data_IF_136982079649
#
_entry.id   IF_136982079649
#
_cell.length_a   1.000
_cell.length_b   1.000
_cell.length_c   1.000
_cell.angle_alpha   90.00
_cell.angle_beta   90.00
_cell.angle_gamma   90.00
#
_symmetry.space_group_name_H-M   'P 1'
#
loop_
_entity.id
_entity.type
_entity.pdbx_description
1 polymer ?
#
# COMPACT_ATOMS: atom_id res chain seq x y z
N UNK A 1 12.52 -8.67 -28.58
CA UNK A 1 13.36 -8.22 -27.25
C UNK A 1 13.53 -9.49 -26.52
N UNK A 2 14.19 -10.43 -25.69
CA UNK A 2 13.70 -11.54 -24.71
C UNK A 2 13.52 -11.04 -23.31
N UNK A 3 12.31 -10.77 -22.98
CA UNK A 3 11.60 -10.39 -22.05
C UNK A 3 12.37 -11.27 -20.41
N UNK A 4 13.31 -10.47 -19.41
CA UNK A 4 13.83 -11.35 -18.61
C UNK A 4 12.25 -11.69 -18.02
N UNK A 5 12.42 -13.66 -18.04
CA UNK A 5 11.42 -13.67 -17.45
C UNK A 5 11.37 -14.45 -16.10
N UNK A 6 12.36 -13.97 -15.20
CA UNK A 6 12.31 -14.04 -13.94
C UNK A 6 11.87 -12.77 -12.97
N UNK A 7 10.88 -13.43 -12.96
CA UNK A 7 10.47 -12.22 -11.60
C UNK A 7 11.19 -13.24 -10.41
N UNK A 8 11.01 -11.59 -9.40
CA UNK A 8 12.00 -11.72 -8.43
C UNK A 8 10.71 -12.66 -7.55
N UNK A 9 11.79 -13.70 -7.20
CA UNK A 9 11.38 -14.75 -6.64
C UNK A 9 11.54 -15.28 -4.82
N UNK A 10 12.34 -14.24 -4.90
CA UNK A 10 12.76 -14.39 -3.30
C UNK A 10 13.43 -13.34 -3.06
N UNK A 11 13.79 -13.00 -1.83
CA UNK A 11 14.65 -12.24 -1.15
C UNK A 11 15.69 -12.55 0.26
N UNK A 12 16.83 -12.25 0.18
CA UNK A 12 18.17 -12.80 0.46
C UNK A 12 17.85 -12.79 2.39
N UNK A 13 17.44 -11.92 2.43
CA UNK A 13 17.62 -11.20 3.77
C UNK A 13 16.13 -10.38 4.19
N UNK A 14 15.25 -10.95 5.16
CA UNK A 14 13.95 -10.52 5.15
C UNK A 14 13.82 -10.55 6.50
N UNK A 15 14.73 -11.46 7.24
CA UNK A 15 14.00 -11.49 9.42
C UNK A 15 15.55 -10.71 9.56
N UNK A 16 15.64 -9.22 11.10
CA UNK A 16 16.46 -9.54 11.24
C UNK A 16 16.37 -10.87 12.61
N UNK A 17 17.78 -10.98 12.77
CA UNK A 17 17.82 -12.57 13.58
C UNK A 17 19.58 -12.15 14.03
N UNK A 18 19.64 -12.69 15.27
CA UNK A 18 21.10 -12.88 15.57
C UNK A 18 22.01 -11.49 15.83
N UNK A 19 21.32 -10.36 15.67
CA UNK A 19 21.58 -8.90 16.10
C UNK A 19 21.74 -8.34 14.90
N UNK A 20 21.77 -8.90 13.56
CA UNK A 20 21.40 -8.22 12.32
C UNK A 20 20.06 -7.71 11.96
N UNK A 21 19.90 -6.39 11.75
CA UNK A 21 19.29 -5.79 11.95
C UNK A 21 18.71 -5.70 10.20
N UNK A 22 17.73 -6.01 9.57
CA UNK A 22 17.35 -5.81 8.37
C UNK A 22 16.44 -4.17 8.38
N UNK A 23 17.28 -3.26 7.43
CA UNK A 23 17.02 -2.01 7.22
C UNK A 23 15.64 -2.06 6.68
N UNK A 24 15.08 -0.90 6.24
CA UNK A 24 13.88 -0.52 5.84
C UNK A 24 14.46 -0.31 4.52
N UNK A 25 13.52 -1.61 3.36
CA UNK A 25 13.77 -1.24 2.24
C UNK A 25 12.44 -0.39 1.21
N UNK A 26 11.92 0.43 1.94
CA UNK A 26 10.57 1.27 1.21
C UNK A 26 11.47 3.08 1.21
N UNK A 27 11.40 3.53 0.10
CA UNK A 27 12.18 4.64 -0.18
C UNK A 27 11.60 5.37 -1.47
N UNK A 28 11.86 6.40 -1.56
CA UNK A 28 11.06 7.63 -2.47
C UNK A 28 9.63 7.85 -2.29
N UNK A 29 9.11 7.40 -3.73
CA UNK A 29 7.46 8.07 -3.62
C UNK A 29 7.02 7.11 -2.12
N UNK A 30 6.65 5.90 -2.84
CA UNK A 30 6.33 5.00 -1.32
C UNK A 30 6.50 4.99 -0.16
N UNK A 31 7.77 6.13 0.11
CA UNK A 31 8.08 6.54 1.64
C UNK A 31 7.30 7.90 1.93
N UNK A 32 6.67 8.35 1.44
CA UNK A 32 5.94 9.49 1.80
C UNK A 32 4.56 9.81 2.52
N UNK A 33 4.63 11.33 3.13
CA UNK A 33 3.38 11.29 4.01
C UNK A 33 2.06 10.89 3.78
N UNK A 34 1.98 11.79 2.17
CA UNK A 34 0.93 11.75 1.30
C UNK A 34 1.06 11.09 0.45
N UNK A 35 1.59 10.00 0.26
CA UNK A 35 0.83 8.70 -0.83
C UNK A 35 0.14 7.21 0.29
N UNK A 36 -0.58 6.69 -0.44
CA UNK A 36 -0.85 5.47 -0.25
C UNK A 36 -0.12 4.54 -0.29
N UNK A 37 0.86 3.76 0.57
CA UNK A 37 1.86 2.85 0.00
C UNK A 37 1.45 1.54 0.33
N UNK A 38 1.50 0.67 -0.86
CA UNK A 38 0.69 -0.70 -0.72
C UNK A 38 2.00 -1.47 -0.84
N UNK A 39 2.03 -2.92 0.14
CA UNK A 39 2.35 -3.69 0.39
C UNK A 39 1.74 -4.89 -0.81
N UNK A 40 2.82 -6.16 -1.13
CA UNK A 40 1.88 -7.16 -2.18
C UNK A 40 1.74 -8.01 -0.94
N UNK A 41 0.72 -9.28 -1.51
CA UNK A 41 0.47 -10.26 -0.96
C UNK A 41 -0.39 -11.31 -2.34
N UNK A 42 0.01 -12.40 -2.36
CA UNK A 42 0.13 -13.80 -3.38
C UNK A 42 -1.34 -13.65 -3.25
N UNK A 43 -2.19 -14.06 -4.84
CA UNK A 43 -3.25 -14.40 -4.73
C UNK A 43 -4.05 -15.06 -4.06
N UNK A 44 -3.38 -16.21 -3.60
CA UNK A 44 -3.64 -17.51 -3.03
C UNK A 44 -3.08 -17.41 -1.21
N UNK A 45 -2.82 -16.04 -0.84
CA UNK A 45 -3.13 -15.99 0.65
C UNK A 45 -3.75 -14.92 0.94
N UNK A 46 -4.27 -15.01 2.20
CA UNK A 46 -4.81 -14.16 3.16
C UNK A 46 -3.92 -13.28 3.93
N UNK A 47 -2.79 -14.34 4.70
CA UNK A 47 -2.06 -13.45 5.96
C UNK A 47 -0.72 -13.54 5.52
N UNK A 48 0.10 -14.06 4.85
CA UNK A 48 1.07 -13.90 4.36
C UNK A 48 1.53 -13.09 3.11
N UNK A 49 2.49 -11.97 3.35
CA UNK A 49 2.41 -10.85 2.44
C UNK A 49 3.78 -11.76 1.32
N UNK A 50 3.82 -10.80 0.25
CA UNK A 50 5.38 -11.41 -0.36
C UNK A 50 6.67 -10.94 -0.10
N UNK A 51 7.16 -11.98 -0.27
CA UNK A 51 8.60 -11.75 0.63
C UNK A 51 9.24 -10.73 -0.33
N UNK A 52 9.34 -10.29 -1.48
CA UNK A 52 10.29 -9.63 -2.33
C UNK A 52 9.34 -8.09 -1.57
N UNK A 53 8.32 -8.16 -0.94
CA UNK A 53 7.30 -6.72 -0.56
C UNK A 53 8.59 -5.57 0.27
N UNK A 54 9.03 -4.78 0.06
CA UNK A 54 9.12 -3.29 0.96
C UNK A 54 8.80 -3.21 1.70
N UNK A 55 9.87 -3.61 2.92
CA UNK A 55 9.66 -2.95 4.51
C UNK A 55 10.08 -1.54 4.85
N UNK A 56 9.26 -1.19 5.76
CA UNK A 56 9.50 -0.09 6.76
C UNK A 56 10.22 -0.36 7.56
N UNK A 57 10.13 1.03 8.90
CA UNK A 57 9.56 2.44 8.64
C UNK A 57 10.73 3.35 7.70
N UNK A 58 9.61 4.34 6.51
CA UNK A 58 10.04 5.25 5.86
C UNK A 58 10.75 6.26 6.98
N UNK A 59 12.07 6.70 6.76
CA UNK A 59 12.68 8.19 7.60
C UNK A 59 13.16 8.96 6.42
N UNK A 60 12.38 10.18 7.14
CA UNK A 60 13.11 11.35 6.18
C UNK A 60 13.83 12.29 7.39
N UNK A 61 15.14 12.36 6.89
CA UNK A 61 16.20 13.28 7.16
C UNK A 61 16.14 14.52 7.15
N UNK A 62 15.41 14.93 6.24
CA UNK A 62 15.23 16.36 5.53
C UNK A 62 13.84 16.83 4.96
N UNK A 63 13.22 18.32 5.26
CA UNK A 63 12.47 18.81 4.76
C UNK A 63 12.06 18.74 3.56
N UNK A 64 10.69 19.11 3.05
CA UNK A 64 10.46 19.78 1.56
C UNK A 64 11.37 20.21 0.72
N UNK A 65 12.10 20.10 -0.45
CA UNK A 65 12.70 21.01 -1.04
C UNK A 65 11.55 22.00 -1.74
N UNK A 66 11.66 23.72 -1.76
CA UNK A 66 10.97 24.62 -1.68
C UNK A 66 11.35 25.50 -2.93
N UNK A 67 11.25 25.43 -4.11
CA UNK A 67 12.28 25.48 -5.61
C UNK A 67 13.57 25.63 -6.09
N UNK A 68 14.06 26.31 -5.42
CA UNK A 68 15.97 25.97 -5.87
C UNK A 68 16.43 26.03 -3.78
N UNK A 69 15.71 26.39 -3.40
CA UNK A 69 16.30 26.07 -1.56
C UNK A 69 16.85 24.95 -1.49
N UNK A 70 17.90 24.54 -1.20
CA UNK A 70 17.98 22.65 -0.64
C UNK A 70 17.14 22.28 0.48
N UNK A 71 16.77 21.53 0.81
CA UNK A 71 15.96 21.03 1.84
C UNK A 71 16.62 21.46 3.35
N UNK A 72 16.35 21.97 4.73
CA UNK A 72 16.79 21.78 5.30
C UNK A 72 16.63 20.54 6.25
N UNK A 73 18.01 20.01 7.08
CA UNK A 73 17.75 18.90 7.86
C UNK A 73 16.57 19.21 9.21
N UNK A 74 16.18 17.96 8.91
CA UNK A 74 14.61 18.36 10.47
C UNK A 74 15.55 16.89 10.99
N UNK A 75 14.56 17.19 12.33
CA UNK A 75 14.67 15.65 13.35
C UNK A 75 14.19 14.95 12.49
N UNK A 76 14.52 13.53 12.79
CA UNK A 76 14.55 12.37 11.74
C UNK A 76 12.79 11.98 12.24
N UNK A 77 12.21 11.68 11.14
CA UNK A 77 10.72 11.90 11.03
C UNK A 77 10.43 10.46 10.45
N UNK A 78 9.74 9.57 11.72
CA UNK A 78 9.66 8.02 11.42
C UNK A 78 8.24 8.24 10.43
N UNK A 79 7.56 7.38 9.08
CA UNK A 79 6.70 7.11 8.91
C UNK A 79 6.28 5.77 8.82
N UNK A 80 5.65 5.36 9.20
CA UNK A 80 4.65 4.04 9.18
C UNK A 80 4.34 3.52 7.80
N UNK A 81 5.01 3.15 7.41
CA UNK A 81 4.39 2.55 5.84
C UNK A 81 5.30 0.77 5.74
N UNK A 82 4.74 -0.19 4.82
CA UNK A 82 3.56 0.35 3.99
C UNK A 82 1.92 1.08 4.53
N UNK A 83 1.23 1.58 4.12
CA UNK A 83 0.27 2.11 4.55
C UNK A 83 -0.60 0.51 5.07
N UNK A 84 -1.04 -0.61 3.89
CA UNK A 84 -1.63 -1.55 4.30
C UNK A 84 -0.99 -2.44 2.53
N UNK A 85 -1.59 -3.46 2.68
CA UNK A 85 -1.21 -4.64 1.41
C UNK A 85 -2.87 -5.25 0.60
N UNK A 86 -2.33 -5.36 -0.17
CA UNK A 86 -3.25 -5.86 -1.51
C UNK A 86 -2.38 -7.00 -2.14
N UNK A 87 -3.77 -8.04 -2.90
CA UNK A 87 -3.31 -9.08 -3.60
C UNK A 87 -2.95 -8.75 -5.14
N UNK A 88 -1.48 -9.21 -5.60
CA UNK A 88 -0.94 -9.39 -6.33
C UNK A 88 -1.42 -10.74 -7.23
N UNK A 89 -0.41 -10.79 -8.65
CA UNK A 89 -0.56 -11.89 -9.04
C UNK A 89 -1.89 -12.10 -9.61
N UNK A 90 -2.80 -11.41 -10.09
CA UNK A 90 -3.74 -11.51 -10.97
C UNK A 90 -3.71 -12.14 -12.30
N UNK A 91 -4.92 -12.44 -13.05
CA UNK A 91 -4.27 -12.69 -14.24
C UNK A 91 -4.60 -11.98 -15.29
N UNK A 92 -3.54 -11.96 -16.13
CA UNK A 92 -3.23 -11.06 -17.35
C UNK A 92 -3.37 -11.98 -18.60
N UNK A 93 -3.71 -11.86 -20.18
CA UNK A 93 -4.10 -12.36 -21.23
C UNK A 93 -2.81 -12.79 -21.97
N UNK A 94 -1.74 -12.04 -21.62
CA UNK A 94 -0.74 -11.63 -22.38
C UNK A 94 1.07 -11.75 -21.93
N UNK A 95 1.04 -11.70 -20.39
CA UNK A 95 2.21 -10.86 -19.68
C UNK A 95 2.59 -11.40 -18.21
N UNK A 96 3.71 -11.68 -17.91
CA UNK A 96 3.42 -12.46 -16.49
C UNK A 96 4.12 -13.94 -16.36
N UNK A 97 4.36 -14.36 -15.13
CA UNK A 97 4.71 -16.12 -15.39
C UNK A 97 2.95 -17.03 -15.82
N UNK A 98 3.35 -17.94 -16.35
CA UNK A 98 2.39 -19.11 -16.92
C UNK A 98 1.88 -19.67 -15.44
N UNK A 99 1.04 -19.57 -14.56
CA UNK A 99 0.78 -20.23 -13.39
C UNK A 99 -0.60 -20.32 -12.96
N UNK A 100 -1.61 -21.38 -12.59
CA UNK A 100 -2.91 -21.80 -12.69
C UNK A 100 -3.54 -21.79 -13.34
N UNK A 101 -3.16 -22.15 -14.84
CA UNK A 101 -4.14 -21.62 -16.05
C UNK A 101 -4.42 -20.16 -16.86
N UNK A 102 -3.32 -19.57 -16.54
CA UNK A 102 -3.35 -17.65 -16.82
C UNK A 102 -2.08 -17.56 -16.76
N UNK A 103 -1.76 -16.50 -17.49
CA UNK A 103 -0.40 -15.45 -17.19
C UNK A 103 -0.68 -14.42 -15.95
N UNK A 104 0.39 -14.33 -14.52
CA UNK A 104 0.13 -13.99 -13.81
C UNK A 104 1.01 -13.21 -13.04
N UNK A 105 1.33 -11.79 -13.32
CA UNK A 105 1.60 -10.50 -12.99
C UNK A 105 1.50 -10.57 -11.39
N UNK A 106 2.93 -10.73 -10.72
CA UNK A 106 3.17 -10.38 -9.49
C UNK A 106 3.72 -9.00 -9.23
N UNK A 107 4.12 -8.93 -7.77
CA UNK A 107 4.39 -7.20 -7.97
C UNK A 107 4.03 -6.29 -6.96
N UNK A 108 4.56 -5.57 -6.29
CA UNK A 108 4.05 -4.13 -5.65
C UNK A 108 3.31 -3.43 -6.68
N UNK A 109 3.69 -3.82 -7.91
CA UNK A 109 3.09 -2.99 -8.81
C UNK A 109 1.86 -3.73 -9.36
N UNK A 110 1.42 -4.41 -9.23
CA UNK A 110 0.67 -5.44 -9.39
C UNK A 110 -0.54 -5.06 -8.25
N UNK A 111 0.04 -5.15 -7.14
CA UNK A 111 -0.66 -5.24 -5.85
C UNK A 111 -1.22 -3.51 -5.94
N UNK A 112 -0.64 -2.15 -6.24
CA UNK A 112 -0.81 -0.98 -6.18
C UNK A 112 -2.22 -0.71 -6.81
N UNK A 113 -1.97 -1.16 -8.41
CA UNK A 113 -3.74 -0.95 -8.60
C UNK A 113 -4.71 -1.57 -8.41
N UNK A 114 -4.18 -2.87 -8.07
CA UNK A 114 -6.22 -3.85 -7.06
C UNK A 114 -6.18 -2.69 -6.26
N UNK A 115 -5.40 -1.92 -5.18
CA UNK A 115 -5.80 -0.99 -3.88
C UNK A 115 -6.48 -0.20 -4.11
N UNK A 116 -6.07 0.51 -5.76
CA UNK A 116 -6.29 1.72 -6.16
C UNK A 116 -7.53 1.61 -7.14
N UNK A 117 -7.92 0.41 -7.90
CA UNK A 117 -9.29 0.19 -8.57
C UNK A 117 -9.96 -0.12 -7.30
N UNK A 118 -10.06 -0.52 -5.93
CA UNK A 118 -10.99 -0.78 -4.79
C UNK A 118 -11.47 0.56 -4.31
N UNK A 119 -10.24 1.09 -4.16
CA UNK A 119 -10.23 3.12 -3.95
C UNK A 119 -11.18 3.66 -4.68
N UNK A 120 -11.18 3.62 -5.78
CA UNK A 120 -11.70 3.92 -7.03
C UNK A 120 -13.69 3.75 -6.94
N UNK A 121 -13.81 2.75 -6.54
CA UNK A 121 -14.82 2.04 -6.37
C UNK A 121 -15.46 2.51 -5.17
N UNK A 122 -14.98 2.79 -4.14
CA UNK A 122 -15.34 3.17 -2.88
C UNK A 122 -15.47 4.75 -3.09
N UNK A 123 -14.68 5.50 -3.68
CA UNK A 123 -14.69 6.85 -3.99
C UNK A 123 -16.10 7.02 -5.07
N UNK A 124 -16.58 6.35 -6.02
CA UNK A 124 -17.83 6.03 -6.85
C UNK A 124 -18.57 6.36 -6.37
N UNK A 125 -19.20 5.09 -5.44
CA UNK A 125 -20.50 5.17 -4.28
C UNK A 125 -20.28 6.02 -3.19
N UNK A 126 -19.12 6.51 -2.71
CA UNK A 126 -19.65 7.32 -1.73
C UNK A 126 -19.80 8.72 -2.58
N UNK A 127 -19.62 9.09 -4.17
CA UNK A 127 -20.02 10.06 -4.30
C UNK A 127 -21.18 10.22 -5.01
N UNK A 128 -21.43 9.06 -5.21
CA UNK A 128 -23.09 8.74 -5.61
C UNK A 128 -24.11 8.62 -4.10
N UNK A 129 -23.62 8.51 -3.30
CA UNK A 129 -24.30 8.90 -1.97
C UNK A 129 -24.33 10.41 -1.19
N UNK A 130 -23.75 11.23 -2.36
CA UNK A 130 -23.53 12.91 -1.77
C UNK A 130 -22.18 12.66 -0.36
N UNK A 131 -21.12 11.88 -0.22
CA UNK A 131 -20.35 11.57 0.94
C UNK A 131 -18.83 11.46 0.00
N UNK A 132 -18.72 12.88 -0.82
CA UNK A 132 -17.31 12.51 -1.50
C UNK A 132 -15.94 12.81 -0.81
N UNK A 133 -15.15 11.19 -0.49
CA UNK A 133 -13.57 10.78 0.34
C UNK A 133 -12.85 12.41 -0.35
N UNK A 134 -12.12 12.69 0.92
CA UNK A 134 -11.03 12.77 0.77
C UNK A 134 -10.08 12.11 1.08
N UNK A 135 -8.63 12.55 0.88
CA UNK A 135 -7.31 11.15 0.55
C UNK A 135 -7.24 10.95 2.49
N UNK A 136 -7.48 11.62 3.51
CA UNK A 136 -7.30 11.11 5.00
C UNK A 136 -8.34 10.24 5.14
N UNK A 137 -9.92 10.54 4.63
CA UNK A 137 -10.86 10.02 4.90
C UNK A 137 -10.67 8.21 3.94
N UNK A 138 -10.25 8.52 2.68
CA UNK A 138 -9.54 7.20 1.96
C UNK A 138 -9.15 6.17 2.73
N UNK A 139 -8.15 6.73 3.07
CA UNK A 139 -6.57 5.84 3.99
C UNK A 139 -7.44 5.57 4.86
N UNK A 140 -8.09 6.03 5.78
CA UNK A 140 -9.02 5.54 7.20
C UNK A 140 -9.64 4.54 6.49
N UNK A 141 -10.67 4.91 5.57
CA UNK A 141 -11.55 4.02 5.52
C UNK A 141 -10.52 2.20 4.93
N UNK A 142 -9.71 2.44 4.13
CA UNK A 142 -8.88 1.36 4.01
C UNK A 142 -8.11 0.37 4.74
N UNK A 143 -7.70 1.26 5.57
CA UNK A 143 -6.81 1.07 6.99
C UNK A 143 -7.74 0.24 8.21
N UNK A 144 -8.91 0.98 8.23
CA UNK A 144 -9.54 0.69 9.65
C UNK A 144 -10.41 -0.98 9.10
N UNK A 145 -10.33 -1.03 7.96
CA UNK A 145 -11.00 -2.45 7.40
C UNK A 145 -10.24 -3.62 6.83
N UNK A 146 -9.14 -3.19 6.64
CA UNK A 146 -7.79 -4.27 6.44
C UNK A 146 -7.69 -5.26 6.92
N UNK A 147 -7.69 -6.44 6.63
CA UNK A 147 -7.99 -7.99 7.45
C UNK A 147 -6.47 -7.76 7.43
N UNK A 148 -6.03 -8.04 9.32
CA UNK A 148 -4.79 -8.38 10.21
C UNK A 148 -4.14 -9.86 9.49
N UNK A 149 -2.85 -10.04 9.04
CA UNK A 149 -1.69 -10.62 8.45
C UNK A 149 -1.03 -11.15 9.30
N UNK A 150 -1.10 -11.99 9.53
CA UNK A 150 -0.41 -12.66 11.02
C UNK A 150 1.34 -12.96 10.24
N UNK A 151 1.19 -12.85 8.71
CA UNK A 151 2.51 -13.66 8.52
C UNK A 151 3.66 -12.24 8.27
N UNK A 152 3.16 -10.77 8.80
CA UNK A 152 3.93 -9.89 8.67
C UNK A 152 3.08 -8.76 9.96
N UNK A 153 4.00 -7.89 10.20
CA UNK A 153 4.17 -6.76 11.07
C UNK A 153 3.79 -5.50 10.55
N UNK A 154 3.56 -4.38 11.22
CA UNK A 154 3.15 -3.04 10.88
C UNK A 154 4.21 -2.46 9.55
N UNK A 155 5.29 -2.60 10.05
CA UNK A 155 6.35 -2.17 8.76
C UNK A 155 6.27 -3.16 7.73
N UNK A 156 5.72 -4.57 7.49
CA UNK A 156 5.70 -5.53 6.68
C UNK A 156 4.19 -4.94 5.77
N UNK A 157 3.48 -5.55 6.52
CA UNK A 157 1.84 -5.34 6.31
C UNK A 157 1.26 -4.26 6.22
N UNK A 158 1.67 -3.45 7.01
CA UNK A 158 0.57 -2.18 7.15
C UNK A 158 -0.45 -2.31 8.21
N UNK A 159 -1.58 -2.20 7.89
CA UNK A 159 -3.06 -2.30 8.22
C UNK A 159 -3.21 -3.40 8.32
N UNK A 160 -2.59 -4.45 6.98
CA UNK A 160 -2.50 -5.92 6.55
C UNK A 160 -3.91 -5.58 5.05
N UNK A 161 -4.39 -6.74 5.02
CA UNK A 161 -4.92 -6.94 3.57
C UNK A 161 -6.22 -6.21 3.20
N UNK A 162 -6.45 -5.30 2.38
CA UNK A 162 -7.47 -4.54 1.58
C UNK A 162 -8.75 -5.21 1.84
N UNK A 163 -9.70 -4.64 2.39
CA UNK A 163 -11.28 -5.94 2.21
C UNK A 163 -12.53 -4.72 2.01
N UNK A 164 -12.09 -4.78 0.18
CA UNK A 164 -13.08 -3.90 -0.20
C UNK A 164 -14.95 -3.79 0.04
N UNK A 165 -15.32 -4.80 0.56
CA UNK A 165 -16.62 -4.87 1.01
C UNK A 165 -16.88 -4.65 2.53
N UNK A 166 -15.52 -4.33 3.29
CA UNK A 166 -15.44 -4.04 4.93
C UNK A 166 -15.50 -2.51 4.79
N UNK A 167 -14.68 -2.05 3.65
CA UNK A 167 -14.41 -0.69 3.41
C UNK A 167 -15.78 0.43 2.78
N UNK A 168 -15.97 -0.79 2.02
CA UNK A 168 -17.53 -0.06 1.73
C UNK A 168 -18.43 0.58 2.41
N UNK A 169 -18.58 -0.75 3.27
CA UNK A 169 -19.79 -0.83 4.60
C UNK A 169 -19.45 0.37 5.29
N UNK A 170 -18.04 0.88 6.00
CA UNK A 170 -17.64 1.75 6.38
C UNK A 170 -17.78 2.68 5.63
N UNK A 171 -18.38 2.80 4.65
CA UNK A 171 -18.25 4.28 4.21
C UNK A 171 -19.34 4.48 4.01
N UNK A 172 -20.58 3.65 4.26
CA UNK A 172 -22.02 4.08 4.23
C UNK A 172 -22.26 4.32 5.40
N UNK A 173 -21.64 3.57 6.28
CA UNK A 173 -22.06 3.78 7.88
C UNK A 173 -21.23 5.12 8.52
N UNK A 174 -20.24 6.13 7.62
CA UNK A 174 -19.80 7.39 7.65
C UNK A 174 -21.42 8.07 7.15
N UNK A 175 -21.26 8.76 8.30
CA UNK A 175 -22.45 9.93 8.83
C UNK A 175 -21.84 11.24 7.49
N UNK A 176 -22.38 11.75 7.29
CA UNK A 176 -22.50 13.23 6.68
C UNK A 176 -21.42 13.77 7.39
N UNK A 177 -19.71 13.80 7.46
CA UNK A 177 -19.24 14.40 8.17
C UNK A 177 -18.61 15.80 7.47
N UNK A 178 -19.79 16.59 7.27
CA UNK A 178 -19.86 18.08 6.72
C UNK A 178 -18.54 18.67 8.09
N UNK A 179 -17.27 18.44 7.32
CA UNK A 179 -16.50 19.65 8.05
C UNK A 179 -17.16 20.84 7.55
N UNK A 180 -17.45 22.07 8.58
CA UNK A 180 -17.61 22.86 8.35
C UNK A 180 -16.56 23.43 6.87
N UNK A 181 -16.32 24.19 5.60
CA UNK A 181 -16.00 24.74 4.74
C UNK A 181 -15.73 26.15 5.61
N UNK A 182 -14.44 26.32 6.81
CA UNK A 182 -14.22 27.20 6.86
C UNK A 182 -13.48 28.07 6.01
N UNK A 183 -14.69 29.55 5.94
CA UNK A 183 -14.57 30.66 4.59
C UNK A 183 -13.09 30.36 4.73
N UNK A 184 -12.77 30.98 3.47
CA UNK A 184 -11.53 31.94 2.73
C UNK A 184 -12.33 32.88 1.74
#
# INVERSE_FOLDING_TARGET
MPQNTRLLTAVEHNTSSGGDTIGPTIAGHSASLYDLSVAAAPYFSLTTPETFSSRGPARHYFGPVVNTIPAPAIATQFIQQPDFTATDGGCTTFFGGFSGGCYRFFGTSAAAPHAAAVGALIKEMANRQGKPLNQGLMRFVLQTKARAMAGGNLNSVGAGLIDALGSANLTEALKNVFIPLIRR
#
